data_IF_527690062357
#
_entry.id   IF_527690062357
#
_cell.length_a   1.000
_cell.length_b   1.000
_cell.length_c   1.000
_cell.angle_alpha   90.00
_cell.angle_beta   90.00
_cell.angle_gamma   90.00
#
_symmetry.space_group_name_H-M   'P 1'
#
loop_
_entity.id
_entity.type
_entity.pdbx_description
1 polymer ?
#
# COMPACT_ATOMS: atom_id res chain seq x y z
N UNK A 1 -8.74 17.85 4.79
CA UNK A 1 -8.69 17.63 6.13
C UNK A 1 -7.30 17.22 6.95
N UNK A 2 -7.38 17.69 7.55
CA UNK A 2 -5.91 17.64 8.48
C UNK A 2 -6.02 15.45 8.64
N UNK A 3 -5.71 14.85 8.12
CA UNK A 3 -6.09 13.58 9.07
C UNK A 3 -4.93 13.44 9.84
N UNK A 4 -5.03 13.15 11.55
CA UNK A 4 -3.55 13.15 11.95
C UNK A 4 -3.69 11.46 11.93
N UNK A 5 -2.46 11.76 10.71
CA UNK A 5 -2.06 10.36 10.52
C UNK A 5 -1.17 9.71 11.79
N UNK A 6 -1.69 8.28 12.17
CA UNK A 6 -0.95 7.74 13.34
C UNK A 6 -0.72 6.27 12.91
N UNK A 7 0.56 5.80 13.55
CA UNK A 7 0.44 4.22 13.95
C UNK A 7 -0.11 3.90 14.89
N UNK A 8 -1.05 3.08 14.32
CA UNK A 8 -2.10 2.08 14.91
C UNK A 8 -1.39 0.81 15.64
N UNK A 9 -0.91 0.71 16.56
CA UNK A 9 -0.06 -0.40 17.38
C UNK A 9 -0.91 -1.76 17.07
N UNK A 10 -2.16 -1.67 16.95
CA UNK A 10 -3.19 -2.90 16.63
C UNK A 10 -2.89 -3.79 14.96
N UNK A 11 -2.10 -2.83 14.32
CA UNK A 11 -1.61 -3.36 12.88
C UNK A 11 -0.50 -3.64 13.34
N UNK A 12 -0.14 -5.54 13.28
CA UNK A 12 0.72 -5.88 13.32
C UNK A 12 1.74 -5.88 12.37
N UNK A 13 3.15 -5.49 12.61
CA UNK A 13 4.27 -5.86 11.05
C UNK A 13 4.03 -7.00 10.00
N UNK A 14 3.29 -7.99 10.26
CA UNK A 14 2.85 -8.88 9.28
C UNK A 14 1.65 -8.81 8.64
N UNK A 15 1.01 -7.65 8.81
CA UNK A 15 -0.30 -6.97 8.04
C UNK A 15 -0.14 -6.98 6.29
N UNK A 16 -0.27 -7.28 5.94
CA UNK A 16 -0.30 -7.38 4.62
C UNK A 16 -1.57 -6.23 3.99
N UNK A 17 -0.80 -5.17 3.31
CA UNK A 17 -1.14 -4.13 2.90
C UNK A 17 -1.57 -3.75 1.33
N UNK A 18 -2.76 -4.41 0.97
CA UNK A 18 -2.94 -3.94 -0.55
C UNK A 18 -2.55 -2.74 -1.48
N UNK A 19 -2.01 -2.59 -2.49
CA UNK A 19 -2.08 -1.13 -3.25
C UNK A 19 -2.35 -1.71 -4.39
N UNK A 20 -3.18 -1.09 -5.30
CA UNK A 20 -3.51 -0.77 -6.12
C UNK A 20 -1.88 0.29 -7.36
N UNK A 21 -1.82 -1.17 -8.15
CA UNK A 21 -0.68 -0.52 -9.08
C UNK A 21 -0.99 0.11 -10.56
N UNK A 22 -1.24 0.96 -11.14
CA UNK A 22 -1.47 1.56 -12.46
C UNK A 22 -0.49 0.67 -13.26
N UNK A 23 -0.52 0.42 -14.18
CA UNK A 23 0.42 -0.34 -15.15
C UNK A 23 1.48 0.89 -15.69
N UNK A 24 0.85 1.91 -15.87
CA UNK A 24 2.14 2.85 -16.40
C UNK A 24 3.11 2.93 -15.10
N UNK A 25 2.81 3.01 -13.92
CA UNK A 25 4.03 2.49 -12.69
C UNK A 25 4.83 1.75 -13.23
N UNK A 26 4.50 0.47 -14.41
CA UNK A 26 5.77 -0.86 -14.42
C UNK A 26 6.46 -0.03 -15.58
N UNK A 27 7.95 -0.30 -15.02
CA UNK A 27 8.86 -0.12 -15.46
C UNK A 27 9.74 -0.99 -16.06
N UNK A 28 9.91 -1.50 -17.22
CA UNK A 28 10.94 -2.72 -17.91
C UNK A 28 12.31 -1.99 -17.40
N UNK A 29 13.02 -2.95 -16.62
CA UNK A 29 14.50 -3.13 -16.30
C UNK A 29 15.09 -3.82 -17.46
N UNK A 30 16.75 -3.33 -17.51
CA UNK A 30 17.73 -4.26 -18.73
C UNK A 30 17.83 -5.52 -17.58
N UNK A 31 17.59 -6.18 -18.71
CA UNK A 31 17.34 -7.75 -18.35
C UNK A 31 16.03 -8.80 -18.58
N UNK A 32 15.00 -7.94 -18.89
CA UNK A 32 13.46 -8.00 -19.11
C UNK A 32 12.61 -8.27 -17.44
N UNK A 33 12.89 -7.93 -16.68
CA UNK A 33 12.33 -7.92 -15.50
C UNK A 33 11.80 -6.84 -15.28
N UNK A 34 10.19 -6.55 -14.98
CA UNK A 34 10.17 -5.50 -14.43
C UNK A 34 9.75 -4.82 -13.12
N UNK A 35 9.78 -3.82 -13.20
CA UNK A 35 9.05 -3.26 -11.67
C UNK A 35 8.41 -2.19 -11.53
N UNK A 36 8.17 -2.17 -9.96
CA UNK A 36 7.21 -1.29 -10.17
C UNK A 36 7.68 0.45 -9.62
N UNK A 37 7.74 1.08 -10.74
CA UNK A 37 7.99 2.49 -10.67
C UNK A 37 8.36 3.58 -9.37
N UNK A 38 8.92 3.79 -8.77
CA UNK A 38 9.24 4.82 -7.51
C UNK A 38 8.26 5.85 -7.40
N UNK A 39 7.96 6.04 -8.80
CA UNK A 39 6.49 6.99 -8.93
C UNK A 39 5.31 6.43 -8.14
N UNK A 40 5.03 5.20 -8.16
CA UNK A 40 3.82 4.84 -7.79
C UNK A 40 3.88 5.10 -5.99
N UNK A 41 4.78 5.55 -5.38
CA UNK A 41 5.10 5.67 -4.15
C UNK A 41 5.82 7.15 -4.14
N UNK A 42 5.48 8.39 -4.60
CA UNK A 42 6.02 9.25 -4.71
C UNK A 42 5.01 10.13 -3.89
N UNK A 43 3.99 10.10 -3.48
CA UNK A 43 3.17 10.73 -2.77
C UNK A 43 3.36 10.09 -1.13
N UNK A 44 3.59 11.10 -0.34
CA UNK A 44 3.60 11.22 1.58
C UNK A 44 2.38 10.27 1.77
N UNK A 45 1.15 10.29 1.20
CA UNK A 45 0.32 9.15 1.55
C UNK A 45 0.14 8.15 0.82
N UNK A 46 -0.38 6.80 1.17
CA UNK A 46 0.08 6.18 0.31
C UNK A 46 -1.70 5.08 0.71
N UNK A 47 -2.96 5.29 0.06
CA UNK A 47 -3.64 4.09 0.10
C UNK A 47 -3.62 2.94 -0.31
N UNK A 48 -4.19 2.42 1.02
CA UNK A 48 -3.85 0.60 1.12
C UNK A 48 -5.33 -0.09 1.45
N UNK A 49 -5.48 -1.42 1.40
CA UNK A 49 -6.41 -2.03 1.99
C UNK A 49 -5.68 -3.06 3.10
N UNK A 50 -6.27 -3.34 3.93
CA UNK A 50 -5.95 -4.18 5.08
C UNK A 50 -6.13 -5.82 5.09
N UNK A 51 -5.18 -6.48 4.43
CA UNK A 51 -5.99 -7.80 4.99
C UNK A 51 -6.38 -8.31 5.97
N UNK A 52 -6.55 -7.96 7.31
CA UNK A 52 -7.30 -7.97 7.90
C UNK A 52 -8.61 -8.39 7.56
N UNK A 53 -9.32 -6.60 7.67
CA UNK A 53 -10.27 -6.14 7.72
C UNK A 53 -11.36 -6.44 6.33
N UNK A 54 -10.44 -6.99 5.22
CA UNK A 54 -10.98 -7.54 4.35
C UNK A 54 -11.35 -9.03 4.26
N UNK A 55 -10.29 -9.69 5.24
CA UNK A 55 -10.87 -11.29 5.83
C UNK A 55 -11.76 -11.44 6.70
N UNK A 56 -12.28 -10.45 7.39
CA UNK A 56 -12.99 -10.39 8.49
C UNK A 56 -14.47 -9.61 7.95
N UNK A 57 -14.49 -8.94 6.63
CA UNK A 57 -15.47 -8.98 5.47
C UNK A 57 -15.66 -10.01 4.61
N UNK A 58 -14.96 -10.99 5.07
CA UNK A 58 -14.93 -12.22 3.95
C UNK A 58 -14.56 -11.90 2.11
N UNK A 59 -13.81 -11.22 2.15
CA UNK A 59 -12.78 -10.50 1.28
C UNK A 59 -12.12 -11.07 0.49
N UNK A 60 -11.55 -11.27 -0.58
CA UNK A 60 -10.15 -11.35 -1.00
C UNK A 60 -9.48 -10.42 -1.04
N UNK A 61 -8.28 -10.52 -1.54
CA UNK A 61 -7.21 -9.22 -2.20
C UNK A 61 -7.23 -8.61 -3.42
N UNK A 62 -8.31 -9.77 -3.92
CA UNK A 62 -8.79 -9.56 -5.65
C UNK A 62 -9.71 -8.53 -5.75
N UNK A 63 -10.62 -8.30 -4.87
CA UNK A 63 -11.47 -7.94 -4.21
C UNK A 63 -11.39 -6.14 -4.43
N UNK A 64 -10.00 -6.15 -3.78
CA UNK A 64 -9.46 -4.95 -4.36
C UNK A 64 -9.16 -4.24 -5.51
N UNK A 65 -9.32 -5.04 -6.85
CA UNK A 65 -9.11 -4.69 -7.79
C UNK A 65 -10.58 -4.57 -8.98
N UNK A 66 -12.07 -5.09 -7.95
CA UNK A 66 -13.18 -4.96 -8.46
C UNK A 66 -13.77 -3.92 -9.52
N UNK A 67 -13.29 -2.66 -9.14
CA UNK A 67 -13.61 -1.27 -9.85
C UNK A 67 -12.62 -0.78 -10.34
N UNK A 68 -11.31 -1.22 -10.37
CA UNK A 68 -10.00 -1.29 -11.07
C UNK A 68 -9.38 -2.22 -11.71
N UNK A 69 -10.35 -3.17 -12.73
CA UNK A 69 -9.48 -4.31 -13.00
C UNK A 69 -8.40 -3.89 -14.19
N UNK A 70 -8.08 -3.34 -14.56
CA UNK A 70 -6.88 -3.43 -15.54
C UNK A 70 -5.67 -2.97 -14.24
N UNK A 71 -5.68 -2.83 -13.05
CA UNK A 71 -4.57 -2.26 -11.94
C UNK A 71 -4.22 -3.14 -11.91
N UNK A 72 -2.57 -3.99 -11.59
CA UNK A 72 -2.32 -4.57 -10.57
C UNK A 72 -2.54 -4.60 -9.21
N UNK A 73 -2.27 -5.92 -7.86
CA UNK A 73 -2.01 -5.43 -7.06
C UNK A 73 -0.83 -6.02 -6.36
N UNK A 74 -0.75 -5.18 -5.80
CA UNK A 74 0.74 -5.54 -4.94
C UNK A 74 0.38 -5.66 -3.25
N UNK A 75 1.17 -6.39 -2.66
CA UNK A 75 1.09 -6.46 -1.68
C UNK A 75 2.76 -6.24 -0.49
N UNK A 76 2.48 -5.57 0.15
CA UNK A 76 3.32 -5.01 1.11
C UNK A 76 2.98 -5.60 2.85
N UNK A 77 4.28 -6.00 2.98
CA UNK A 77 4.12 -6.21 4.81
C UNK A 77 3.96 -4.46 5.69
N UNK A 78 2.89 -4.19 6.38
CA UNK A 78 3.13 -3.04 7.41
C UNK A 78 4.37 -2.78 7.85
N UNK A 79 5.19 -3.72 8.72
CA UNK A 79 6.71 -3.32 9.33
C UNK A 79 7.42 -3.27 8.03
N UNK A 80 7.66 -3.33 6.73
CA UNK A 80 8.17 -2.92 5.76
C UNK A 80 7.96 -1.04 5.85
N UNK A 81 6.75 -0.81 5.72
CA UNK A 81 6.63 0.71 5.76
C UNK A 81 6.68 1.40 7.09
N UNK A 82 6.67 0.63 8.04
CA UNK A 82 7.51 1.14 9.80
C UNK A 82 8.97 1.34 9.54
N UNK A 83 9.82 0.02 9.05
CA UNK A 83 11.21 0.39 8.82
C UNK A 83 11.80 1.53 7.98
N UNK A 84 10.79 1.61 7.43
CA UNK A 84 11.37 2.96 6.27
C UNK A 84 10.93 4.48 6.41
N UNK A 85 10.52 4.40 7.45
CA UNK A 85 10.14 5.28 8.41
C UNK A 85 8.30 5.87 8.12
N UNK A 86 7.69 5.43 7.30
CA UNK A 86 6.02 5.50 7.61
C UNK A 86 5.34 4.72 8.67
N UNK A 87 4.88 5.47 8.81
CA UNK A 87 3.29 4.90 9.94
C UNK A 87 2.05 4.07 9.30
N UNK A 88 1.67 3.25 9.69
CA UNK A 88 0.57 2.60 9.07
C UNK A 88 -0.76 2.60 9.68
N UNK A 89 -2.08 3.45 9.62
CA UNK A 89 -3.00 3.32 10.29
C UNK A 89 -4.42 3.02 9.70
N UNK A 90 -5.42 2.62 10.24
CA UNK A 90 -6.90 2.52 9.53
C UNK A 90 -7.22 3.85 9.40
N UNK A 91 -7.92 4.31 7.68
CA UNK A 91 -8.95 5.52 7.24
C UNK A 91 -9.79 4.55 6.53
N UNK A 92 -11.74 3.81 7.28
CA UNK A 92 -11.93 3.10 6.71
C UNK A 92 -12.99 4.26 6.14
N UNK A 93 -13.62 4.20 4.80
CA UNK A 93 -14.79 5.20 4.06
C UNK A 93 -15.80 4.33 4.51
N UNK A 94 -17.08 4.72 4.40
CA UNK A 94 -18.18 3.90 3.71
C UNK A 94 -18.28 2.99 2.83
N UNK A 95 -17.51 3.38 1.20
CA UNK A 95 -17.47 2.64 0.29
C UNK A 95 -16.37 1.69 0.15
N UNK A 96 -15.14 1.71 1.28
CA UNK A 96 -14.47 0.88 1.52
C UNK A 96 -13.36 1.05 2.34
N UNK A 97 -14.58 0.15 3.71
CA UNK A 97 -14.13 -0.12 5.18
C UNK A 97 -12.70 -1.25 5.56
N UNK A 98 -12.48 -1.83 4.19
CA UNK A 98 -10.86 -2.02 4.74
C UNK A 98 -9.67 -1.05 4.14
N UNK A 99 -10.38 0.08 4.01
CA UNK A 99 -9.70 1.12 3.69
C UNK A 99 -8.60 1.71 4.84
N UNK A 100 -6.67 1.53 4.89
CA UNK A 100 -6.50 2.27 5.49
C UNK A 100 -5.09 3.31 4.68
N UNK A 101 -3.75 3.72 5.40
CA UNK A 101 -2.94 4.33 4.88
C UNK A 101 -1.55 4.51 5.11
N UNK A 102 -0.38 4.31 4.62
CA UNK A 102 0.77 4.58 4.83
C UNK A 102 1.29 5.41 4.53
N UNK A 103 1.65 6.35 5.72
CA UNK A 103 1.63 7.94 5.12
C UNK A 103 3.26 8.00 6.18
N UNK A 104 4.13 9.02 5.34
CA UNK A 104 5.38 8.87 5.89
C UNK A 104 6.66 9.87 4.79
N UNK A 105 7.11 10.24 5.28
CA UNK A 105 8.37 11.13 4.32
C UNK A 105 9.25 10.01 3.96
N UNK A 106 9.20 9.67 2.46
CA UNK A 106 10.52 9.17 1.74
C UNK A 106 11.53 9.72 1.71
N UNK A 107 12.71 9.47 3.32
CA UNK A 107 13.95 9.85 3.21
C UNK A 107 14.83 8.79 2.51
N UNK A 108 14.85 9.35 1.31
CA UNK A 108 16.42 8.83 0.63
C UNK A 108 15.59 7.65 -0.65
N UNK A 109 15.42 7.85 -1.73
CA UNK A 109 15.38 7.49 -3.38
C UNK A 109 16.50 6.27 -3.17
N UNK A 110 16.76 5.46 -2.29
CA UNK A 110 17.43 4.43 -2.50
C UNK A 110 17.63 3.60 -2.16
N UNK A 111 16.39 2.91 -1.93
CA UNK A 111 16.15 1.59 -0.48
C UNK A 111 15.61 0.62 -1.54
N UNK A 112 14.95 0.90 -2.97
CA UNK A 112 14.41 -0.30 -3.68
C UNK A 112 15.46 -0.81 -4.69
N UNK A 113 16.41 -0.83 -4.22
CA UNK A 113 17.41 -1.59 -4.97
C UNK A 113 17.76 -3.03 -4.30
N UNK A 114 17.08 -4.20 -4.30
CA UNK A 114 17.99 -5.21 -3.70
C UNK A 114 17.65 -6.33 -5.00
#
# INVERSE_FOLDING_TARGET
MATDHFDDPNIPDEERLFRRIHPTHIVERDGGTSEVSSAAFRDTELSVNLDSVMQAAGRKAADSLKDHPNDLLMSLAAGVCRRNGQVVGPDPTPEEPAHGYAFGKKSNYNVFRR
#
